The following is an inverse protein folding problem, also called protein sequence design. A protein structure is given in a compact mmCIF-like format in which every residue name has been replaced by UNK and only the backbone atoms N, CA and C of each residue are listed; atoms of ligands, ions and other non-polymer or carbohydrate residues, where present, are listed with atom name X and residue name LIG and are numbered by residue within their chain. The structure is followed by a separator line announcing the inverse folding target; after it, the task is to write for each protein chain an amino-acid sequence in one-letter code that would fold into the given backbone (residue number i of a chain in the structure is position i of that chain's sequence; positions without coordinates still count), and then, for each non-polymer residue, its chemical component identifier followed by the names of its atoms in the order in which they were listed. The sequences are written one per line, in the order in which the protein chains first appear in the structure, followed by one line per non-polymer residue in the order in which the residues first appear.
data_IF_395258656452
#
_entry.id   IF_395258656452
#
_cell.length_a   1.000
_cell.length_b   1.000
_cell.length_c   1.000
_cell.angle_alpha   90.00
_cell.angle_beta   90.00
_cell.angle_gamma   90.00
#
_symmetry.space_group_name_H-M   'P 1'
#
loop_
_entity.id
_entity.type
_entity.pdbx_description
1 polymer ?
#
# COMPACT_ATOMS: atom_id res chain seq x y z
N UNK A 1 -4.42 -1.66 -2.83
CA UNK A 1 -3.98 -0.37 -3.57
C UNK A 1 -3.86 1.27 -3.22
N UNK A 2 -4.43 1.47 -3.20
CA UNK A 2 -4.85 3.02 -2.84
C UNK A 2 -4.10 3.02 -1.48
N UNK A 3 -3.43 2.34 -0.25
CA UNK A 3 -2.26 3.08 0.12
C UNK A 3 -0.98 2.78 -0.07
N UNK A 4 -0.81 1.96 -1.27
CA UNK A 4 0.41 1.63 -2.26
C UNK A 4 0.42 3.16 -2.74
N UNK A 5 -0.74 4.03 -3.32
CA UNK A 5 -0.51 5.55 -4.29
C UNK A 5 -0.26 6.17 -3.32
N UNK A 6 -1.14 6.47 -1.52
CA UNK A 6 -0.73 7.77 -0.99
C UNK A 6 1.10 7.48 -0.61
N UNK A 7 2.08 6.42 -0.34
CA UNK A 7 2.93 6.68 -0.41
C UNK A 7 4.14 6.41 -1.96
N UNK A 8 3.57 6.59 -2.82
CA UNK A 8 4.62 6.33 -4.43
C UNK A 8 4.73 7.75 -4.63
N UNK A 9 5.95 7.71 -4.89
CA UNK A 9 6.46 8.90 -5.28
C UNK A 9 6.37 9.42 -6.44
N UNK A 10 5.88 8.43 -7.50
CA UNK A 10 5.36 9.06 -9.09
C UNK A 10 4.08 9.61 -9.12
N UNK A 11 4.11 9.99 -7.65
CA UNK A 11 2.25 10.99 -7.96
C UNK A 11 3.07 12.67 -7.74
N UNK A 12 3.92 12.98 -8.03
CA UNK A 12 4.03 14.69 -8.53
C UNK A 12 3.29 15.17 -9.35
N UNK A 13 2.96 14.66 -10.33
CA UNK A 13 1.92 15.24 -11.40
C UNK A 13 -0.10 15.13 -10.98
N UNK A 14 0.24 14.70 -9.74
CA UNK A 14 -1.47 14.45 -9.11
C UNK A 14 -1.50 15.64 -7.82
N UNK A 15 -2.05 16.75 -7.72
CA UNK A 15 -2.35 18.09 -7.10
C UNK A 15 -3.00 17.25 -5.95
N UNK A 16 -2.44 15.76 -5.58
CA UNK A 16 -3.39 15.75 -4.07
C UNK A 16 -1.64 15.55 -3.74
N UNK A 17 -2.24 16.07 -1.73
CA UNK A 17 -0.76 15.59 -1.02
C UNK A 17 -0.40 14.62 -0.62
N UNK A 18 0.65 14.08 -1.01
CA UNK A 18 1.32 12.49 -0.82
C UNK A 18 1.56 12.15 0.46
N UNK A 19 0.92 11.20 0.86
CA UNK A 19 1.21 10.96 2.41
C UNK A 19 0.50 11.27 3.57
N UNK A 20 -0.77 11.32 2.95
CA UNK A 20 -2.43 11.80 3.45
C UNK A 20 -2.20 10.19 5.30
N UNK A 21 -2.29 9.34 4.66
CA UNK A 21 -1.96 8.35 5.68
C UNK A 21 -0.83 8.04 6.47
N UNK A 22 0.61 9.11 6.15
CA UNK A 22 1.28 9.31 7.22
C UNK A 22 0.75 10.35 8.04
N UNK A 23 0.87 11.09 7.71
CA UNK A 23 0.35 12.44 8.19
C UNK A 23 -0.95 11.95 9.59
N UNK A 24 -1.76 11.09 8.97
CA UNK A 24 -3.03 10.68 9.67
C UNK A 24 -2.25 9.84 10.84
N UNK A 25 -1.30 9.08 10.99
CA UNK A 25 -0.64 7.75 11.52
C UNK A 25 -1.29 6.74 11.42
N UNK A 26 -1.84 6.54 10.32
CA UNK A 26 -2.47 5.23 10.12
C UNK A 26 -1.32 3.91 9.85
N UNK A 27 -1.74 2.37 10.17
CA UNK A 27 -1.43 1.88 10.75
C UNK A 27 -1.79 0.61 9.27
N UNK A 28 -1.61 1.04 7.95
CA UNK A 28 -1.22 0.34 6.53
C UNK A 28 -0.71 -0.56 6.36
N UNK A 29 -1.03 -1.42 5.30
CA UNK A 29 -0.10 -2.73 5.31
C UNK A 29 1.21 -2.30 4.99
N UNK A 30 1.45 -0.96 4.25
CA UNK A 30 3.10 -0.99 4.14
C UNK A 30 3.61 -0.45 5.00
N UNK A 31 3.38 0.27 6.33
CA UNK A 31 3.77 0.73 7.68
C UNK A 31 4.04 -0.69 8.26
N UNK A 32 2.59 -1.93 8.23
CA UNK A 32 3.16 -2.95 8.82
C UNK A 32 4.10 -3.75 8.91
N UNK A 33 4.28 -3.96 7.14
CA UNK A 33 5.85 -4.71 6.31
C UNK A 33 7.09 -3.96 7.16
N UNK A 34 7.35 -2.80 6.91
CA UNK A 34 8.25 -2.08 7.24
C UNK A 34 8.35 -2.20 8.87
N UNK A 35 7.55 -1.90 9.91
CA UNK A 35 7.68 -2.52 11.12
C UNK A 35 7.87 -4.22 11.17
N UNK A 36 7.68 -4.69 11.14
CA UNK A 36 7.75 -6.38 11.23
C UNK A 36 9.01 -6.88 10.20
N UNK A 37 9.77 -5.94 9.16
CA UNK A 37 10.85 -5.97 8.74
C UNK A 37 11.84 -5.58 9.40
N UNK A 38 12.00 -4.41 10.26
CA UNK A 38 12.89 -4.07 10.88
C UNK A 38 12.86 -4.53 12.39
N UNK A 39 11.64 -5.61 12.89
CA UNK A 39 11.30 -6.47 14.03
C UNK A 39 12.88 -7.24 13.58
N UNK A 40 12.39 -7.90 11.98
CA UNK A 40 12.68 -9.47 11.88
C UNK A 40 14.42 -9.13 11.92
N UNK A 41 15.02 -7.72 11.33
CA UNK A 41 16.29 -7.24 11.04
C UNK A 41 16.97 -7.28 12.43
N UNK A 42 16.22 -6.86 13.56
CA UNK A 42 16.48 -5.83 14.85
C UNK A 42 16.92 -4.51 14.39
N UNK A 43 16.23 -3.91 13.89
CA UNK A 43 16.85 -2.61 13.54
C UNK A 43 16.00 -1.49 14.49
N UNK A 44 16.49 -1.66 15.36
CA UNK A 44 15.65 -0.77 16.99
C UNK A 44 15.59 1.08 16.46
N UNK A 45 16.32 1.24 15.60
CA UNK A 45 16.34 2.44 15.02
C UNK A 45 15.04 3.12 14.17
N UNK A 46 14.67 2.20 13.12
CA UNK A 46 13.43 1.87 12.77
C UNK A 46 12.66 1.72 13.33
N UNK A 47 12.08 0.86 14.08
CA UNK A 47 11.40 1.35 15.33
C UNK A 47 10.47 2.08 15.95
N UNK A 48 12.06 2.87 16.39
CA UNK A 48 12.03 3.89 16.92
C UNK A 48 11.57 4.51 16.04
N UNK A 49 11.46 5.05 15.27
CA UNK A 49 11.40 5.76 14.01
C UNK A 49 9.78 5.76 13.74
N UNK A 50 9.51 4.10 13.72
CA UNK A 50 7.81 4.30 13.66
C UNK A 50 7.06 4.21 14.59
N UNK A 51 7.61 3.84 15.57
CA UNK A 51 6.97 4.64 16.71
C UNK A 51 6.57 5.97 17.08
N UNK A 52 7.73 6.72 16.73
CA UNK A 52 7.55 8.49 17.04
C UNK A 52 6.92 8.57 16.10
N UNK A 53 6.81 8.87 14.53
CA UNK A 53 6.10 9.21 13.75
C UNK A 53 4.59 8.75 13.39
N UNK A 54 4.23 7.09 13.79
CA UNK A 54 3.03 6.91 13.33
C UNK A 54 2.06 6.66 14.93
N UNK A 55 3.15 6.12 15.94
CA UNK A 55 2.64 5.71 17.32
C UNK A 55 2.01 6.82 18.05
N UNK A 56 3.01 8.01 17.96
CA UNK A 56 2.94 9.53 18.82
C UNK A 56 2.60 10.41 18.40
N UNK A 57 2.87 10.25 16.51
CA UNK A 57 1.79 10.94 15.80
C UNK A 57 3.53 12.58 15.50
N UNK A 58 4.59 12.20 16.65
CA UNK A 58 5.79 13.32 16.09
C UNK A 58 6.18 13.23 15.31
N UNK A 59 5.93 14.08 14.09
CA UNK A 59 5.94 13.98 12.57
C UNK A 59 7.12 15.52 12.46
N UNK A 60 7.94 15.59 11.30
CA UNK A 60 9.08 16.54 11.13
C UNK A 60 8.86 16.19 9.32
N UNK A 61 8.58 17.35 8.47
CA UNK A 61 8.75 17.64 7.78
C UNK A 61 9.69 16.90 6.18
N UNK A 62 10.95 15.72 6.82
CA UNK A 62 11.81 14.98 5.96
C UNK A 62 11.18 13.40 6.12
N UNK A 63 10.13 13.62 7.37
CA UNK A 63 9.96 11.85 7.93
C UNK A 63 9.26 11.37 6.97
N UNK A 64 8.21 11.61 6.20
CA UNK A 64 7.66 10.90 5.58
C UNK A 64 8.79 10.95 4.11
N UNK A 65 9.51 11.50 3.76
CA UNK A 65 10.60 11.07 2.39
C UNK A 65 10.97 9.68 3.74
N UNK A 66 11.79 9.42 5.00
CA UNK A 66 12.43 8.68 5.58
C UNK A 66 11.64 7.93 5.50
N UNK A 67 10.35 7.70 5.63
CA UNK A 67 9.06 6.13 5.99
C UNK A 67 9.55 5.85 4.30
N UNK A 68 8.85 6.82 3.24
CA UNK A 68 9.24 6.48 1.96
C UNK A 68 10.52 5.61 1.73
N UNK A 69 11.38 5.77 1.90
CA UNK A 69 12.83 4.86 2.08
C UNK A 69 12.84 3.65 2.52
N UNK A 70 12.41 3.84 4.13
CA UNK A 70 12.53 2.70 4.88
C UNK A 70 11.10 1.46 4.02
N UNK A 71 10.27 2.45 3.36
CA UNK A 71 9.11 0.93 2.64
C UNK A 71 9.33 0.57 1.47
N UNK A 72 10.68 1.09 0.74
CA UNK A 72 11.38 0.88 -0.26
C UNK A 72 12.34 0.17 0.04
N UNK A 73 13.13 -0.36 0.68
CA UNK A 73 14.19 -0.65 1.35
C UNK A 73 14.14 -2.31 1.98
N UNK A 74 13.17 -2.16 2.60
CA UNK A 74 12.08 -3.39 2.96
C UNK A 74 10.88 -4.10 1.98
N UNK A 75 10.99 -3.50 0.90
CA UNK A 75 10.75 -3.74 -0.03
C UNK A 75 8.85 -3.67 -0.11
N UNK A 76 8.20 -2.75 0.64
CA UNK A 76 7.18 -2.96 1.91
C UNK A 76 6.09 -2.80 0.52
N UNK A 77 6.06 -1.95 0.00
CA UNK A 77 4.92 -1.24 -1.44
C UNK A 77 5.04 -1.95 -2.30
N UNK A 78 6.01 -3.07 -2.46
CA UNK A 78 5.95 -4.67 -3.35
C UNK A 78 5.05 -5.37 -3.00
N UNK A 79 5.45 -6.20 -1.96
CA UNK A 79 4.53 -6.37 -1.30
C UNK A 79 3.03 -6.23 -1.12
N UNK A 80 3.08 -5.47 -0.95
CA UNK A 80 1.54 -4.61 -0.73
C UNK A 80 0.80 -4.57 -1.46
N UNK A 81 1.60 -4.39 -3.08
CA UNK A 81 1.00 -5.06 -4.14
C UNK A 81 0.51 -6.32 -4.36
N UNK A 82 1.41 -7.17 -3.95
CA UNK A 82 1.62 -8.20 -4.52
C UNK A 82 0.32 -8.90 -3.61
N UNK A 83 0.14 -8.39 -2.32
CA UNK A 83 -1.03 -8.88 -1.80
C UNK A 83 -2.31 -8.48 -2.53
N UNK A 84 -2.57 -7.09 -2.77
CA UNK A 84 -3.29 -6.76 -3.81
C UNK A 84 -3.82 -7.63 -4.96
N UNK A 85 -2.93 -7.74 -5.58
CA UNK A 85 -2.75 -8.70 -6.70
C UNK A 85 -3.83 -10.34 -6.53
N UNK A 86 -3.02 -11.07 -5.14
CA UNK A 86 -3.76 -12.01 -5.00
C UNK A 86 -4.65 -11.81 -4.52
N UNK A 87 -5.43 -10.81 -4.19
CA UNK A 87 -7.19 -10.49 -3.81
C UNK A 87 -7.58 -10.43 -4.82
N UNK A 88 -7.16 -9.62 -5.91
CA UNK A 88 -8.01 -9.38 -7.01
C UNK A 88 -8.06 -11.10 -7.91
N UNK A 89 -7.08 -11.42 -7.75
CA UNK A 89 -7.20 -12.74 -8.40
C UNK A 89 -8.72 -13.95 -8.03
N UNK A 90 -8.42 -13.81 -6.20
CA UNK A 90 -9.37 -14.77 -5.82
C UNK A 90 -11.04 -13.68 -6.18
N UNK A 91 -10.72 -12.92 -6.12
CA UNK A 91 -12.03 -12.07 -6.50
C UNK A 91 -12.28 -12.67 -8.10
N UNK A 92 -11.40 -12.92 -8.89
CA UNK A 92 -11.73 -13.34 -10.67
C UNK A 92 -12.66 -14.77 -10.27
N UNK A 93 -12.33 -15.84 -9.39
CA UNK A 93 -11.75 -17.10 -9.17
C UNK A 93 -13.31 -17.30 -8.51
N UNK A 94 -13.59 -16.73 -7.58
CA UNK A 94 -14.81 -16.49 -7.28
C UNK A 94 -16.23 -15.77 -8.24
N UNK A 95 -15.94 -15.36 -9.08
CA UNK A 95 -16.85 -14.69 -10.18
C UNK A 95 -17.14 -16.30 -11.14
N UNK A 96 -16.26 -17.26 -11.10
CA UNK A 96 -16.45 -18.57 -11.78
C UNK A 96 -17.82 -19.02 -11.55
N UNK A 97 -18.66 -18.93 -10.38
CA UNK A 97 -19.43 -19.87 -9.53
C UNK A 97 -21.05 -18.89 -10.05
N UNK A 98 -21.03 -17.45 -11.03
CA UNK A 98 -21.89 -17.00 -11.15
C UNK A 98 -22.35 -17.46 -12.31
N UNK A 99 -24.10 -17.47 -12.92
CA UNK A 99 -24.25 -18.21 -14.53
C UNK A 99 -23.69 -17.20 -15.32
N UNK A 100 -23.74 -17.91 -16.40
CA UNK A 100 -22.72 -17.31 -17.64
C UNK A 100 -23.59 -16.44 -18.23
N UNK A 101 -23.41 -15.37 -17.87
CA UNK A 101 -23.85 -14.50 -18.86
C UNK A 101 -22.55 -13.38 -18.82
N UNK A 102 -21.82 -13.47 -20.27
CA UNK A 102 -20.97 -14.02 -20.71
C UNK A 102 -20.34 -11.85 -20.67
N UNK A 103 -21.28 -10.90 -21.00
CA UNK A 103 -21.18 -9.51 -20.89
C UNK A 103 -21.07 -9.37 -19.08
N UNK A 104 -21.55 -9.74 -18.56
CA UNK A 104 -21.83 -9.52 -16.40
C UNK A 104 -20.41 -10.07 -16.25
N UNK A 105 -19.87 -11.21 -16.18
CA UNK A 105 -18.63 -11.51 -15.74
C UNK A 105 -17.55 -11.07 -16.11
N UNK A 106 -17.50 -10.15 -18.09
CA UNK A 106 -16.28 -9.55 -18.47
C UNK A 106 -16.12 -8.32 -17.68
N UNK A 107 -17.50 -7.64 -17.75
CA UNK A 107 -17.83 -6.23 -16.80
C UNK A 107 -16.87 -6.75 -15.47
N UNK A 108 -17.63 -7.59 -14.68
CA UNK A 108 -17.29 -7.77 -13.09
C UNK A 108 -14.52 -7.79 -13.18
N UNK A 109 -14.78 -8.69 -14.23
CA UNK A 109 -13.15 -9.18 -14.08
C UNK A 109 -12.42 -7.89 -14.43
N UNK A 110 -12.96 -7.07 -15.35
CA UNK A 110 -12.54 -5.61 -15.70
C UNK A 110 -12.86 -4.81 -14.86
N UNK A 111 -13.57 -4.58 -14.04
CA UNK A 111 -13.51 -3.94 -12.90
C UNK A 111 -12.68 -4.05 -11.44
N UNK A 112 -12.73 -5.63 -11.16
CA UNK A 112 -11.50 -6.20 -10.43
C UNK A 112 -10.01 -5.51 -10.74
N UNK A 113 -9.55 -6.20 -12.09
CA UNK A 113 -8.38 -5.35 -12.59
C UNK A 113 -8.01 -3.88 -12.93
N UNK A 114 -9.10 -2.96 -13.40
CA UNK A 114 -9.27 -1.66 -13.10
C UNK A 114 -8.64 -1.18 -11.55
N UNK A 115 -9.19 -1.96 -10.50
CA UNK A 115 -8.68 -1.09 -9.37
C UNK A 115 -7.34 -1.60 -9.13
N UNK A 116 -7.32 -2.35 -9.41
CA UNK A 116 -5.34 -3.09 -9.33
C UNK A 116 -4.36 -2.34 -9.90
N UNK A 117 -4.58 -2.15 -11.21
CA UNK A 117 -4.24 -1.15 -12.52
C UNK A 117 -4.34 0.29 -12.47
N UNK A 118 -4.80 0.88 -11.29
CA UNK A 118 -4.71 1.85 -11.17
C UNK A 118 -2.93 2.51 -11.51
N UNK A 119 -2.32 2.31 -12.56
CA UNK A 119 -0.63 2.95 -13.25
C UNK A 119 -0.98 4.11 -13.42
N UNK A 120 -0.20 4.84 -12.54
CA UNK A 120 0.46 6.45 -13.45
C UNK A 120 -0.75 7.39 -13.83
#
# INVERSE_FOLDING_TARGET
IDDVLDYSADRRDWGKEIGDDFREGKMTLPVVLSIAAAEQAKAQDEIDFWQRTIGDLDQQDSDLDHAIDLMNRHQALAQTRERAEHFANAAIDDLAAFPDSHATRALMINAVRASISRRY
#
